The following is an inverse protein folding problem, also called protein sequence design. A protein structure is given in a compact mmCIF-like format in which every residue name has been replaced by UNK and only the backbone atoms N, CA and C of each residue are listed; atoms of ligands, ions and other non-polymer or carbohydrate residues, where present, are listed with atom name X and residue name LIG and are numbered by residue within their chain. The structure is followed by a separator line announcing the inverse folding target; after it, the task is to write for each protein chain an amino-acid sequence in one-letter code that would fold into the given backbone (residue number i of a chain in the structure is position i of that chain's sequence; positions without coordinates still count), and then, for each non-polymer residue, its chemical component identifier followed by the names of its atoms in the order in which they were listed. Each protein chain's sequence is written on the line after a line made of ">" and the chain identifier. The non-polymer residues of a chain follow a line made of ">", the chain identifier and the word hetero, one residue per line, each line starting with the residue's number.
data_IF_088391728645
#
_entry.id   IF_088391728645
#
_cell.length_a   1.000
_cell.length_b   1.000
_cell.length_c   1.000
_cell.angle_alpha   90.00
_cell.angle_beta   90.00
_cell.angle_gamma   90.00
#
_symmetry.space_group_name_H-M   'P 1'
#
loop_
_entity.id
_entity.type
_entity.pdbx_description
1 polymer ?
#
# COMPACT_ATOMS: atom_id res chain seq x y z
N UNK A 1 82.17 32.67 -21.63
CA UNK A 1 81.54 34.14 -21.91
C UNK A 1 79.99 34.04 -21.96
N UNK A 2 79.26 34.05 -21.35
CA UNK A 2 77.51 34.29 -21.45
C UNK A 2 76.89 33.28 -21.74
N UNK A 3 76.56 32.38 -20.92
CA UNK A 3 75.48 31.93 -20.85
C UNK A 3 73.65 32.63 -20.67
N UNK A 4 72.67 32.35 -21.37
CA UNK A 4 71.44 32.96 -20.98
C UNK A 4 70.51 31.85 -20.79
N UNK A 5 70.24 32.25 -19.58
CA UNK A 5 69.59 31.47 -18.99
C UNK A 5 67.83 31.29 -19.55
N UNK A 6 67.03 30.45 -19.98
CA UNK A 6 66.04 30.59 -20.26
C UNK A 6 64.83 29.79 -19.37
N UNK A 7 63.98 30.39 -18.72
CA UNK A 7 62.83 30.36 -17.79
C UNK A 7 61.76 29.40 -18.56
N UNK A 8 61.39 28.19 -18.65
CA UNK A 8 60.45 27.42 -19.03
C UNK A 8 59.47 27.56 -17.73
N UNK A 9 58.29 28.77 -17.90
CA UNK A 9 56.89 28.65 -17.11
C UNK A 9 56.11 27.78 -17.18
N UNK A 10 56.19 26.77 -15.98
CA UNK A 10 54.67 25.48 -16.26
C UNK A 10 53.85 25.74 -16.14
N UNK A 11 53.23 26.28 -16.95
CA UNK A 11 51.95 25.99 -16.94
C UNK A 11 50.74 25.30 -16.36
N UNK A 12 49.80 25.35 -15.07
CA UNK A 12 49.26 24.56 -14.33
C UNK A 12 48.24 24.51 -14.99
N UNK A 13 47.61 23.64 -15.88
CA UNK A 13 46.11 23.36 -16.58
C UNK A 13 45.61 22.67 -15.11
N UNK A 14 44.56 23.78 -14.82
CA UNK A 14 43.35 23.87 -13.74
C UNK A 14 42.18 22.76 -14.80
N UNK A 15 42.71 21.34 -14.09
CA UNK A 15 41.49 20.39 -14.42
C UNK A 15 40.34 21.24 -13.73
N UNK A 16 39.24 21.72 -14.40
CA UNK A 16 37.83 22.18 -13.74
C UNK A 16 36.95 20.68 -13.69
N UNK A 17 37.03 19.90 -12.76
CA UNK A 17 36.44 18.81 -12.23
C UNK A 17 34.74 19.16 -12.90
N UNK A 18 34.33 18.67 -13.87
CA UNK A 18 32.85 18.72 -13.95
C UNK A 18 31.98 18.17 -13.65
N UNK A 19 31.53 18.62 -12.50
CA UNK A 19 30.67 18.32 -11.05
C UNK A 19 29.44 17.86 -12.13
N UNK A 20 29.34 16.27 -12.56
CA UNK A 20 27.91 15.94 -13.11
C UNK A 20 27.02 16.29 -12.10
N UNK A 21 26.41 17.18 -12.57
CA UNK A 21 25.20 17.46 -11.84
C UNK A 21 24.25 16.36 -11.87
N UNK A 22 24.15 15.34 -11.21
CA UNK A 22 22.94 14.22 -11.03
C UNK A 22 21.72 14.93 -11.16
N UNK A 23 21.36 14.38 -12.76
CA UNK A 23 20.05 14.51 -13.13
C UNK A 23 19.28 14.00 -11.90
N UNK A 24 18.30 15.30 -11.69
CA UNK A 24 17.16 15.58 -10.58
C UNK A 24 16.19 14.06 -10.84
N UNK A 25 15.83 13.11 -10.01
CA UNK A 25 15.01 11.78 -10.14
C UNK A 25 13.10 13.11 -10.69
N UNK A 26 12.35 12.68 -11.22
CA UNK A 26 11.27 13.00 -11.58
C UNK A 26 10.70 12.74 -9.94
N UNK A 27 9.51 13.55 -9.12
CA UNK A 27 8.94 12.71 -8.22
C UNK A 27 7.12 12.33 -8.86
N UNK A 28 6.57 11.21 -8.69
CA UNK A 28 5.04 10.94 -9.59
C UNK A 28 4.36 10.38 -8.20
N UNK A 29 3.16 11.43 -7.83
CA UNK A 29 2.36 10.95 -6.72
C UNK A 29 1.35 9.88 -7.02
N UNK A 30 0.92 9.10 -6.70
CA UNK A 30 -0.04 7.43 -6.99
C UNK A 30 -1.18 7.86 -5.36
N UNK A 31 -2.09 7.33 -6.12
CA UNK A 31 -3.02 7.35 -4.83
C UNK A 31 -3.97 5.84 -5.29
N UNK A 32 -4.06 5.29 -4.37
CA UNK A 32 -4.65 4.04 -4.27
C UNK A 32 -5.72 4.20 -3.22
N UNK A 33 -6.77 3.08 -3.06
CA UNK A 33 -7.79 2.72 -1.70
C UNK A 33 -8.08 1.43 -1.98
N UNK A 34 -8.26 0.62 -1.13
CA UNK A 34 -8.94 -0.52 -0.58
C UNK A 34 -9.28 -0.97 1.23
N UNK A 35 -9.09 -2.06 1.37
CA UNK A 35 -9.35 -1.66 3.03
C UNK A 35 -9.12 -3.30 3.69
N UNK A 36 -10.03 -3.61 5.12
CA UNK A 36 -10.26 -4.80 5.84
C UNK A 36 -11.67 -4.85 5.44
N UNK A 37 -11.34 -6.18 4.57
CA UNK A 37 -13.07 -6.62 4.20
C UNK A 37 -13.24 -7.44 5.65
N UNK A 38 -14.17 -7.51 6.37
CA UNK A 38 -14.57 -8.41 7.46
C UNK A 38 -15.89 -8.83 6.80
N UNK A 39 -16.36 -10.68 7.54
CA UNK A 39 -17.66 -10.77 7.16
C UNK A 39 -18.43 -10.72 8.41
N UNK A 40 -19.83 -10.77 8.50
CA UNK A 40 -20.87 -10.28 9.30
C UNK A 40 -20.99 -10.43 10.79
N UNK A 41 -20.04 -11.00 10.91
CA UNK A 41 -20.16 -12.18 12.53
C UNK A 41 -18.77 -10.95 13.09
N UNK A 42 -17.84 -10.76 12.12
CA UNK A 42 -16.68 -9.97 12.30
C UNK A 42 -15.60 -10.82 12.81
N UNK A 43 -15.54 -12.22 12.65
CA UNK A 43 -14.71 -13.39 13.14
C UNK A 43 -13.66 -13.36 11.45
N UNK A 44 -13.77 -12.98 10.38
CA UNK A 44 -12.81 -13.56 9.61
C UNK A 44 -12.60 -12.51 8.65
N UNK A 45 -11.35 -11.81 7.84
CA UNK A 45 -11.62 -10.85 7.19
C UNK A 45 -10.38 -11.69 5.71
N UNK A 46 -11.05 -10.47 4.14
CA UNK A 46 -10.38 -11.10 2.72
C UNK A 46 -9.01 -10.37 3.10
N UNK A 47 -7.88 -11.78 2.81
CA UNK A 47 -6.44 -11.11 2.34
C UNK A 47 -6.20 -12.05 1.02
N UNK A 48 -5.20 -10.75 0.86
CA UNK A 48 -4.81 -11.58 -0.70
C UNK A 48 -3.48 -11.91 -0.58
N UNK A 49 -2.74 -12.83 -1.55
CA UNK A 49 -1.21 -13.24 -1.18
C UNK A 49 -1.06 -12.75 -2.78
N UNK A 50 0.35 -12.25 -3.02
CA UNK A 50 1.28 -11.88 -4.08
C UNK A 50 2.67 -13.09 -3.26
N UNK A 51 3.06 -13.01 -4.92
CA UNK A 51 4.68 -13.75 -4.85
C UNK A 51 5.78 -12.87 -4.82
N UNK A 52 6.68 -12.30 -4.02
CA UNK A 52 7.16 -11.74 -4.54
C UNK A 52 8.84 -12.10 -5.53
N UNK A 53 9.53 -11.46 -5.49
CA UNK A 53 10.67 -11.35 -6.38
C UNK A 53 11.32 -13.19 -5.95
N UNK A 54 11.76 -13.60 -4.90
CA UNK A 54 12.09 -14.55 -4.05
C UNK A 54 10.69 -15.76 -4.52
N UNK A 55 9.68 -15.63 -5.00
CA UNK A 55 8.98 -16.74 -4.82
C UNK A 55 8.23 -16.84 -3.26
N UNK A 56 8.21 -15.75 -2.55
CA UNK A 56 8.03 -15.98 -1.33
C UNK A 56 6.28 -15.36 -1.01
N UNK A 57 4.75 -16.20 -1.03
CA UNK A 57 4.00 -15.64 -0.59
C UNK A 57 3.62 -14.60 0.19
N UNK A 58 3.36 -13.61 0.37
CA UNK A 58 3.36 -12.65 1.27
C UNK A 58 1.82 -11.93 1.16
N UNK A 59 1.29 -11.89 2.27
CA UNK A 59 0.28 -11.21 2.60
C UNK A 59 -0.25 -10.37 2.81
N UNK A 60 -1.45 -9.60 2.34
CA UNK A 60 -1.34 -7.78 2.48
C UNK A 60 -3.13 -7.80 2.11
N UNK A 61 -4.04 -6.50 2.06
CA UNK A 61 -4.99 -5.97 1.71
C UNK A 61 -5.32 -5.67 0.67
N UNK A 62 -6.36 -6.36 0.14
CA UNK A 62 -6.83 -5.80 -1.27
C UNK A 62 -6.52 -4.01 -1.54
N UNK A 63 -6.07 -3.85 -2.31
CA UNK A 63 -5.88 -2.26 -3.02
C UNK A 63 -6.01 -1.84 -4.53
N UNK A 64 -6.39 -0.74 -4.89
CA UNK A 64 -5.88 -0.45 -6.48
C UNK A 64 -5.96 0.76 -6.81
N UNK A 65 -5.51 1.20 -7.86
CA UNK A 65 -5.70 2.82 -8.34
C UNK A 65 -6.89 3.62 -8.53
N UNK A 66 -6.98 4.38 -7.95
CA UNK A 66 -7.70 5.20 -8.65
C UNK A 66 -8.21 5.30 -10.29
N UNK A 67 -10.01 4.80 -10.84
CA UNK A 67 -9.79 5.30 -11.69
C UNK A 67 -10.73 6.76 -12.17
N UNK A 68 -10.52 7.01 -13.17
CA UNK A 68 -10.98 8.56 -13.73
C UNK A 68 -12.65 8.64 -13.34
N UNK A 69 -12.98 9.63 -12.31
CA UNK A 69 -13.97 10.15 -11.91
C UNK A 69 -14.93 9.07 -10.65
N UNK A 70 -14.14 8.24 -10.27
CA UNK A 70 -14.57 7.85 -9.05
C UNK A 70 -13.86 8.43 -7.59
N UNK A 71 -14.72 7.83 -6.11
CA UNK A 71 -14.42 8.95 -4.96
C UNK A 71 -13.77 7.12 -4.61
N UNK A 72 -13.05 7.87 -3.77
CA UNK A 72 -11.53 6.59 -2.80
C UNK A 72 -12.78 5.49 -2.64
N UNK A 73 -13.75 5.38 -1.67
CA UNK A 73 -15.13 4.39 -1.08
C UNK A 73 -14.77 3.53 -2.57
N UNK A 74 -15.47 4.49 -3.55
CA UNK A 74 -15.93 3.04 -4.89
C UNK A 74 -14.72 2.61 -5.61
N UNK A 75 -13.46 3.22 -5.57
CA UNK A 75 -12.06 2.66 -5.64
C UNK A 75 -12.00 1.53 -4.59
N UNK A 76 -12.54 1.39 -3.49
CA UNK A 76 -11.85 0.98 -2.47
C UNK A 76 -12.77 -0.91 -2.53
N UNK A 77 -14.43 -0.32 -3.22
CA UNK A 77 -14.79 -1.76 -3.22
C UNK A 77 -14.94 -1.94 -4.16
N UNK A 78 -14.56 -1.52 -5.39
CA UNK A 78 -14.15 -2.27 -7.09
C UNK A 78 -13.11 -2.62 -6.69
N UNK A 79 -11.85 -2.57 -6.48
CA UNK A 79 -10.54 -3.43 -6.52
C UNK A 79 -11.03 -4.61 -5.24
N UNK A 80 -11.62 -4.09 -4.19
CA UNK A 80 -11.84 -5.61 -3.30
C UNK A 80 -12.63 -6.73 -4.05
N UNK A 81 -13.45 -6.11 -4.87
CA UNK A 81 -14.48 -7.40 -5.50
C UNK A 81 -13.34 -7.61 -7.09
N UNK A 82 -12.46 -7.23 -7.90
CA UNK A 82 -11.95 -7.10 -8.87
C UNK A 82 -10.56 -8.45 -8.08
N UNK A 83 -10.06 -7.69 -6.98
CA UNK A 83 -8.64 -9.02 -6.22
C UNK A 83 -9.43 -10.35 -5.73
N UNK A 84 -10.78 -10.47 -4.94
CA UNK A 84 -10.88 -10.93 -4.27
C UNK A 84 -12.27 -11.89 -4.28
N UNK A 85 -13.19 -11.02 -5.44
CA UNK A 85 -14.61 -11.87 -5.72
C UNK A 85 -15.52 -11.20 -4.30
N UNK A 86 -15.34 -10.72 -3.79
CA UNK A 86 -16.04 -9.90 -2.55
C UNK A 86 -17.03 -8.95 -2.75
N UNK A 87 -18.03 -8.89 -2.93
CA UNK A 87 -18.74 -7.10 -2.52
C UNK A 87 -19.08 -7.05 -1.48
N UNK A 88 -18.74 -5.61 -1.07
CA UNK A 88 -18.70 -4.96 0.25
C UNK A 88 -19.57 -3.61 0.31
N UNK A 89 -19.68 -3.48 1.37
CA UNK A 89 -20.43 -2.14 1.90
C UNK A 89 -18.89 -1.39 3.14
N UNK A 90 -19.02 -0.36 3.02
CA UNK A 90 -18.35 0.82 3.69
C UNK A 90 -18.73 0.60 4.97
N UNK A 91 -18.36 0.59 6.04
CA UNK A 91 -18.92 0.82 6.96
C UNK A 91 -17.72 2.48 7.89
N UNK A 92 -16.79 2.39 7.39
CA UNK A 92 -15.73 3.57 7.78
C UNK A 92 -14.81 3.61 7.23
N UNK A 93 -14.29 5.15 7.21
CA UNK A 93 -12.37 5.05 7.27
C UNK A 93 -11.78 4.59 8.14
N UNK A 94 -10.64 3.79 7.76
CA UNK A 94 -9.58 2.97 8.71
C UNK A 94 -8.44 3.66 8.71
N UNK A 95 -7.79 4.35 7.48
CA UNK A 95 -6.53 4.39 7.51
C UNK A 95 -5.91 5.29 6.59
N UNK A 96 -4.87 5.88 6.66
CA UNK A 96 -4.00 6.20 5.21
C UNK A 96 -2.51 5.46 5.24
N UNK A 97 -2.15 4.60 4.24
CA UNK A 97 -0.70 4.63 4.69
C UNK A 97 -0.40 5.24 3.55
N UNK A 98 1.42 5.80 3.76
CA UNK A 98 2.03 6.12 2.21
C UNK A 98 3.74 5.98 1.99
N UNK A 99 4.07 5.50 1.38
CA UNK A 99 5.48 5.13 1.53
C UNK A 99 6.06 5.38 0.04
N UNK A 100 7.45 5.56 0.48
CA UNK A 100 8.09 6.08 -1.34
C UNK A 100 8.50 4.56 -1.65
N UNK A 101 8.95 4.72 -3.14
CA UNK A 101 9.40 3.75 -4.13
C UNK A 101 10.49 4.67 -5.24
N UNK A 102 11.41 3.12 -6.05
CA UNK A 102 11.94 4.05 -7.06
C UNK A 102 11.45 2.91 -7.93
N UNK A 103 10.57 3.61 -9.11
CA UNK A 103 10.16 2.83 -10.62
C UNK A 103 10.85 3.64 -11.64
N UNK A 104 11.01 2.95 -12.58
CA UNK A 104 11.41 3.39 -14.08
C UNK A 104 12.04 4.83 -13.93
N UNK A 105 13.36 5.40 -13.03
CA UNK A 105 13.93 6.27 -13.05
C UNK A 105 13.02 7.21 -12.16
N UNK A 106 11.94 7.11 -11.71
CA UNK A 106 10.80 8.05 -10.87
C UNK A 106 10.88 7.75 -9.14
N UNK A 107 10.80 8.19 -9.11
CA UNK A 107 10.36 8.42 -7.33
C UNK A 107 9.29 8.88 -7.08
N UNK A 108 8.61 7.77 -7.04
CA UNK A 108 7.15 7.80 -6.50
C UNK A 108 6.86 7.68 -5.05
N UNK A 109 5.62 8.53 -4.83
CA UNK A 109 5.19 8.56 -3.45
C UNK A 109 3.99 8.04 -3.61
N UNK A 110 3.40 6.95 -3.04
CA UNK A 110 1.96 6.25 -2.63
C UNK A 110 1.23 6.16 -1.69
N UNK A 111 -0.05 6.92 -1.63
CA UNK A 111 -0.72 7.49 -0.56
C UNK A 111 -1.91 6.48 -0.73
N UNK A 112 -2.22 5.19 0.25
CA UNK A 112 -3.08 4.35 -0.31
C UNK A 112 -4.42 4.72 0.93
N UNK A 113 -5.47 4.86 1.05
CA UNK A 113 -6.49 5.42 1.75
C UNK A 113 -7.40 3.90 1.94
N UNK A 114 -7.24 3.61 2.97
CA UNK A 114 -8.01 2.26 3.13
C UNK A 114 -9.26 2.27 4.23
N UNK A 115 -10.34 1.45 4.38
CA UNK A 115 -11.52 2.04 4.77
C UNK A 115 -12.02 0.51 5.61
N UNK A 116 -12.63 0.43 5.88
CA UNK A 116 -13.09 -0.79 6.91
C UNK A 116 -14.45 -1.49 6.36
N UNK A 117 -14.47 -2.41 5.76
CA UNK A 117 -15.94 -2.70 4.61
C UNK A 117 -16.11 -4.24 5.33
N UNK A 118 -17.56 -4.14 5.36
CA UNK A 118 -18.10 -5.33 5.56
C UNK A 118 -18.64 -6.72 4.02
N UNK A 119 -18.80 -7.31 4.04
CA UNK A 119 -18.83 -8.33 3.06
C UNK A 119 -20.33 -8.90 2.81
N UNK A 120 -20.89 -8.25 1.22
CA UNK A 120 -22.19 -8.46 1.52
C UNK A 120 -23.09 -9.49 0.46
N UNK A 121 -22.22 -9.83 0.12
CA UNK A 121 -22.04 -11.26 -1.20
C UNK A 121 -21.01 -11.56 -1.93
N UNK A 122 -21.08 -12.19 -2.87
CA UNK A 122 -19.75 -12.51 -3.63
C UNK A 122 -19.44 -14.72 -3.07
N UNK A 123 -18.23 -14.71 -3.86
CA UNK A 123 -17.10 -15.71 -3.20
C UNK A 123 -15.66 -15.25 -3.86
N UNK A 124 -15.16 -16.60 -3.41
CA UNK A 124 -13.28 -15.69 -3.29
C UNK A 124 -13.26 -16.58 -4.43
N UNK A 125 -11.98 -15.34 -5.04
CA UNK A 125 -11.94 -15.51 -6.77
C UNK A 125 -10.62 -15.30 -6.50
N UNK A 126 -9.46 -15.65 -7.17
CA UNK A 126 -7.97 -15.36 -7.85
C UNK A 126 -8.21 -15.32 -9.34
N UNK A 127 -9.25 -14.92 -9.81
CA UNK A 127 -8.71 -14.50 -11.26
C UNK A 127 -7.87 -13.12 -11.53
N UNK A 128 -7.60 -12.64 -10.48
CA UNK A 128 -6.96 -11.07 -10.89
C UNK A 128 -5.58 -11.78 -11.22
N UNK A 129 -5.26 -11.31 -12.58
CA UNK A 129 -3.75 -11.57 -12.65
C UNK A 129 -2.24 -10.90 -11.81
N UNK A 130 -2.87 -10.22 -10.55
CA UNK A 130 -2.40 -9.52 -9.81
C UNK A 130 -1.92 -10.24 -8.31
N UNK A 131 -3.10 -11.36 -8.25
CA UNK A 131 -3.37 -12.03 -7.05
C UNK A 131 -2.97 -13.27 -7.72
N UNK A 132 -2.03 -13.94 -6.53
CA UNK A 132 -1.70 -15.47 -6.57
C UNK A 132 -2.68 -16.31 -5.73
N UNK A 133 -3.35 -15.73 -4.78
CA UNK A 133 -3.82 -16.41 -3.72
C UNK A 133 -4.91 -15.54 -3.03
N UNK A 134 -6.32 -15.69 -2.47
CA UNK A 134 -6.94 -15.21 -1.86
C UNK A 134 -7.62 -16.01 -0.41
N UNK A 135 -7.71 -15.37 0.88
CA UNK A 135 -8.21 -16.43 2.04
C UNK A 135 -9.39 -15.83 2.77
N UNK A 136 -10.01 -16.02 3.25
CA UNK A 136 -10.62 -16.12 4.52
C UNK A 136 -9.56 -16.30 5.69
N UNK A 137 -9.20 -15.38 6.51
CA UNK A 137 -8.55 -15.42 7.30
C UNK A 137 -9.22 -15.27 8.76
N UNK A 138 -8.79 -16.16 10.31
CA UNK A 138 -9.40 -15.03 11.31
C UNK A 138 -8.94 -14.48 11.39
N UNK A 139 -9.54 -13.24 12.25
CA UNK A 139 -9.50 -12.24 12.65
C UNK A 139 -8.20 -11.98 13.81
N UNK A 140 -7.75 -12.96 14.90
CA UNK A 140 -7.12 -13.19 15.32
C UNK A 140 -5.58 -13.28 14.98
N UNK A 141 -5.63 -14.16 13.27
CA UNK A 141 -4.84 -14.42 12.92
C UNK A 141 -3.86 -13.11 12.19
N UNK A 142 -4.61 -12.54 11.74
CA UNK A 142 -4.13 -11.51 10.63
C UNK A 142 -2.81 -10.29 11.16
N UNK A 143 -2.62 -10.40 12.18
CA UNK A 143 -1.37 -9.69 12.52
C UNK A 143 -0.23 -10.74 11.93
N UNK A 144 -0.60 -11.71 12.60
CA UNK A 144 0.65 -12.72 12.05
C UNK A 144 0.59 -13.20 10.64
N UNK A 145 -0.33 -12.95 9.99
CA UNK A 145 -0.04 -13.72 8.73
C UNK A 145 0.18 -12.01 7.32
N UNK A 146 -0.57 -10.63 8.31
CA UNK A 146 0.27 -9.82 7.33
C UNK A 146 1.75 -9.55 6.93
N UNK A 147 2.18 -9.29 6.03
CA UNK A 147 3.71 -9.26 5.40
C UNK A 147 4.14 -7.28 6.31
N UNK A 148 3.10 -6.50 6.13
CA UNK A 148 3.57 -5.14 6.15
C UNK A 148 2.87 -4.58 7.31
N UNK A 149 4.13 -4.03 8.16
CA UNK A 149 3.75 -3.13 9.51
C UNK A 149 2.57 -2.58 9.48
N UNK A 150 2.51 -1.16 8.70
CA UNK A 150 1.94 -0.28 8.31
C UNK A 150 -0.02 -1.05 8.32
N UNK A 151 -0.02 -2.19 7.50
CA UNK A 151 -1.37 -2.83 7.52
C UNK A 151 -1.76 -3.43 8.74
N UNK A 152 -0.70 -4.11 9.68
CA UNK A 152 -1.02 -4.39 11.01
C UNK A 152 -1.31 -3.25 12.27
N UNK A 153 -1.16 -2.38 11.71
CA UNK A 153 -1.36 -0.97 12.79
C UNK A 153 -2.79 -0.64 12.44
N UNK A 154 -3.66 -1.16 11.21
CA UNK A 154 -4.45 -1.24 10.53
C UNK A 154 -5.51 -1.73 10.62
N UNK A 155 -5.00 -3.14 11.38
CA UNK A 155 -6.07 -4.19 11.71
C UNK A 155 -6.14 -3.93 13.12
N UNK A 156 -5.35 -3.40 13.85
CA UNK A 156 -5.20 -2.79 15.54
C UNK A 156 -6.61 -1.70 15.43
N UNK A 157 -6.22 -0.63 15.00
CA UNK A 157 -7.33 -0.21 14.89
C UNK A 157 -8.79 -0.30 14.65
N UNK A 158 -8.65 -1.31 13.34
CA UNK A 158 -10.24 -1.95 13.56
C UNK A 158 -10.72 -2.68 14.58
N UNK A 159 -10.15 -3.51 15.26
CA UNK A 159 -10.45 -4.26 16.57
C UNK A 159 -10.63 -3.53 17.66
N UNK A 160 -10.11 -1.90 17.87
CA UNK A 160 -10.60 -1.33 18.31
C UNK A 160 -11.75 -0.70 18.40
N UNK A 161 -11.88 -0.25 16.83
CA UNK A 161 -13.00 0.00 16.52
C UNK A 161 -14.11 -0.74 16.73
N UNK A 162 -13.97 -1.99 16.23
CA UNK A 162 -15.25 -2.84 16.82
C UNK A 162 -15.58 -3.45 18.35
N UNK A 163 -14.59 -3.24 19.25
CA UNK A 163 -14.90 -2.80 21.20
C UNK A 163 -15.00 -2.16 21.54
N UNK A 164 -15.40 -0.75 20.22
CA UNK A 164 -16.16 0.78 20.94
C UNK A 164 -17.54 0.24 20.47
N UNK A 165 -17.82 -0.34 19.72
CA UNK A 165 -19.67 -0.98 19.48
C UNK A 165 -19.66 -1.86 20.16
N UNK A 166 -20.03 -1.12 21.40
CA UNK A 166 -21.11 -2.04 22.62
C UNK A 166 -22.29 -2.47 21.83
N UNK A 167 -22.77 -4.14 21.79
CA UNK A 167 -24.25 -3.87 21.66
C UNK A 167 -25.17 -3.03 22.20
N UNK A 168 -25.67 -3.20 21.44
CA UNK A 168 -26.75 -2.33 22.09
C UNK A 168 -27.79 -3.21 23.03
N UNK A 169 -27.77 -3.36 23.99
CA UNK A 169 -28.58 -4.14 25.05
C UNK A 169 -29.86 -3.62 24.90
N UNK A 170 -30.81 -4.43 23.87
CA UNK A 170 -32.25 -4.78 24.26
C UNK A 170 -32.70 -4.67 25.37
N UNK A 171 -33.06 -3.32 25.61
CA UNK A 171 -34.01 -3.25 26.91
C UNK A 171 -34.91 -4.09 27.07
N UNK A 172 -34.86 -5.27 28.28
CA UNK A 172 -36.06 -6.07 28.20
C UNK A 172 -36.50 -5.65 29.34
N UNK A 173 -38.13 -4.78 28.45
CA UNK A 173 -38.93 -4.10 29.97
C UNK A 173 -39.59 -5.15 30.01
N UNK A 174 -39.18 -4.93 31.49
CA UNK A 174 -40.64 -5.31 32.62
C UNK A 174 -42.45 -5.16 32.03
#
# INVERSE_FOLDING_TARGET
>A
MSGSAGRSGGGKSRRRSRRRRGRKMTTVDETSAGGLVVDADRLRAVLIGRLDRHGKLLWSLPKGHIEDGETLPETALREVKEETGISARVLSPLGTIDYWFVAERRRVHKTVHHFLLEAVGGELSDEDVEVTEVAWVPIVDLETRLAYTDERALVRKALELFAGEEPATEGVGE
#
